data_IF_071979115154
#
_entry.id   IF_071979115154
#
_cell.length_a   1.000
_cell.length_b   1.000
_cell.length_c   1.000
_cell.angle_alpha   90.00
_cell.angle_beta   90.00
_cell.angle_gamma   90.00
#
_symmetry.space_group_name_H-M   'P 1'
#
loop_
_entity.id
_entity.type
_entity.pdbx_description
1 polymer ?
#
# COMPACT_ATOMS: atom_id res chain seq x y z
N UNK A 1 11.37 -19.73 -6.13
CA UNK A 1 10.43 -20.88 -6.32
C UNK A 1 9.47 -20.59 -7.62
N UNK A 2 9.19 -21.17 -7.95
CA UNK A 2 8.34 -21.12 -9.12
C UNK A 2 7.06 -21.84 -8.83
N UNK A 3 6.03 -21.24 -8.60
CA UNK A 3 4.64 -21.65 -7.91
C UNK A 3 3.89 -21.39 -9.37
N UNK A 4 3.36 -22.52 -9.96
CA UNK A 4 2.23 -23.20 -11.20
C UNK A 4 2.47 -22.26 -12.34
N UNK A 5 2.09 -22.72 -13.42
CA UNK A 5 2.53 -22.59 -14.65
C UNK A 5 1.51 -20.61 -15.47
N UNK A 6 0.67 -20.79 -14.47
CA UNK A 6 -0.47 -19.96 -14.94
C UNK A 6 -0.54 -18.79 -14.22
N UNK A 7 0.22 -18.71 -12.93
CA UNK A 7 -0.47 -17.69 -12.13
C UNK A 7 0.87 -16.87 -11.77
N UNK A 8 0.95 -15.32 -11.47
CA UNK A 8 1.57 -14.41 -11.41
C UNK A 8 2.95 -15.02 -10.24
N UNK A 9 4.09 -15.16 -10.48
CA UNK A 9 4.90 -15.09 -9.24
C UNK A 9 5.53 -13.44 -8.33
N UNK A 10 5.31 -12.38 -8.93
CA UNK A 10 6.18 -11.14 -8.50
C UNK A 10 5.20 -10.09 -9.28
N UNK A 11 5.17 -8.92 -8.36
CA UNK A 11 4.29 -7.80 -8.79
C UNK A 11 5.43 -6.53 -8.28
N UNK A 12 5.77 -6.21 -9.86
CA UNK A 12 7.18 -4.86 -9.35
C UNK A 12 6.31 -3.55 -9.77
N UNK A 13 6.35 -2.32 -9.11
CA UNK A 13 6.36 -1.42 -9.22
C UNK A 13 7.33 -0.57 -8.62
N UNK A 14 7.56 0.79 -9.89
CA UNK A 14 8.59 1.59 -10.30
C UNK A 14 8.72 2.68 -10.32
N UNK A 15 9.43 3.38 -9.90
CA UNK A 15 9.45 4.50 -9.79
C UNK A 15 8.39 5.92 -8.90
N UNK A 16 7.64 5.38 -8.58
CA UNK A 16 6.47 6.19 -7.35
C UNK A 16 5.18 4.97 -6.89
N UNK A 17 5.80 4.06 -5.87
CA UNK A 17 5.26 2.76 -6.28
C UNK A 17 4.27 3.27 -4.88
N UNK A 18 2.94 2.97 -5.24
CA UNK A 18 1.91 3.68 -4.07
C UNK A 18 0.95 2.16 -3.41
N UNK A 19 0.59 2.14 -2.52
CA UNK A 19 -0.36 1.19 -1.96
C UNK A 19 -1.47 1.80 -1.01
N UNK A 20 -2.76 2.00 -1.06
CA UNK A 20 -3.66 2.59 -0.68
C UNK A 20 -4.94 1.42 -0.31
N UNK A 21 -5.32 1.64 0.87
CA UNK A 21 -6.33 0.62 1.74
C UNK A 21 -7.33 1.87 2.33
N UNK A 22 -8.05 1.55 2.32
CA UNK A 22 -9.66 2.36 2.93
C UNK A 22 -9.71 1.72 3.93
N UNK A 23 -10.16 2.33 4.94
CA UNK A 23 -10.71 2.00 6.59
C UNK A 23 -12.02 2.29 6.54
N UNK A 24 -12.67 3.25 6.43
CA UNK A 24 -13.68 4.09 6.26
C UNK A 24 -14.13 5.23 5.41
N UNK A 25 -15.53 6.43 5.34
CA UNK A 25 -15.31 7.27 5.15
C UNK A 25 -14.27 8.08 5.23
N UNK A 26 -13.46 8.21 4.63
CA UNK A 26 -12.15 8.90 4.24
C UNK A 26 -11.02 8.98 5.26
N UNK A 27 -10.85 7.66 5.85
CA UNK A 27 -9.50 7.64 6.16
C UNK A 27 -8.74 6.44 5.20
N UNK A 28 -7.63 6.56 5.12
CA UNK A 28 -6.92 5.61 4.17
C UNK A 28 -5.51 5.24 4.52
N UNK A 29 -5.27 3.35 5.42
CA UNK A 29 -4.22 3.33 5.16
C UNK A 29 -3.19 3.28 3.87
N UNK A 30 -1.86 4.16 3.75
CA UNK A 30 -0.86 4.27 2.84
C UNK A 30 0.52 3.81 2.88
N UNK A 31 1.12 3.58 2.37
CA UNK A 31 2.80 3.41 1.59
C UNK A 31 2.98 3.78 0.28
N UNK A 32 3.74 4.21 0.52
CA UNK A 32 4.91 4.58 -0.65
C UNK A 32 6.13 4.42 -0.76
N UNK A 33 6.81 4.09 -1.78
CA UNK A 33 8.45 4.03 -1.86
C UNK A 33 8.53 4.39 -3.53
N UNK A 34 9.78 4.19 -3.49
CA UNK A 34 10.63 4.00 -4.98
C UNK A 34 10.28 2.80 -5.98
N UNK A 35 10.36 1.85 -5.57
CA UNK A 35 10.30 0.22 -5.45
C UNK A 35 9.67 -0.40 -4.85
N UNK A 36 8.74 -1.02 -5.42
CA UNK A 36 7.90 -2.35 -4.68
C UNK A 36 8.10 -3.16 -5.02
N UNK A 37 8.45 -4.57 -4.70
CA UNK A 37 7.81 -6.13 -5.16
C UNK A 37 7.40 -6.64 -4.63
N UNK A 38 5.65 -7.00 -4.59
CA UNK A 38 5.42 -8.43 -4.12
C UNK A 38 5.31 -9.05 -4.69
N UNK A 39 5.06 -10.15 -3.77
CA UNK A 39 5.50 -11.62 -3.70
C UNK A 39 3.91 -12.37 -3.62
N UNK A 40 3.83 -13.13 -4.20
CA UNK A 40 2.60 -14.12 -4.77
C UNK A 40 2.81 -15.40 -4.62
N UNK A 41 2.17 -16.27 -3.42
CA UNK A 41 2.38 -17.33 -3.47
C UNK A 41 0.83 -18.39 -3.34
N UNK A 42 0.31 -19.16 -4.40
CA UNK A 42 -0.66 -19.92 -3.88
C UNK A 42 -1.89 -18.87 -4.32
N UNK A 43 -1.52 -17.73 -5.57
CA UNK A 43 -2.60 -16.86 -6.03
C UNK A 43 -2.87 -15.44 -4.81
N UNK A 44 -2.19 -15.48 -4.33
CA UNK A 44 -2.18 -14.64 -2.77
C UNK A 44 -1.29 -13.86 -2.63
N UNK A 45 -1.33 -12.76 -2.33
CA UNK A 45 0.04 -11.87 -2.06
C UNK A 45 0.21 -12.04 -0.90
N UNK A 46 1.81 -12.50 -0.69
CA UNK A 46 2.25 -12.95 0.52
C UNK A 46 3.02 -11.67 1.83
N UNK A 47 4.17 -11.52 0.48
CA UNK A 47 4.51 -10.27 1.44
C UNK A 47 4.96 -8.33 -0.22
N UNK A 48 5.59 -7.65 0.17
CA UNK A 48 5.51 -6.57 -0.16
C UNK A 48 7.17 -5.91 0.20
N UNK A 49 7.85 -5.71 -0.74
CA UNK A 49 9.36 -5.57 -0.30
C UNK A 49 9.16 -3.78 -0.69
N UNK A 50 9.21 -2.73 0.17
CA UNK A 50 9.70 -1.48 0.13
C UNK A 50 10.86 -1.31 -0.10
N UNK A 51 11.78 -0.55 -1.22
CA UNK A 51 13.26 -0.05 -1.00
C UNK A 51 12.99 1.46 -1.74
N UNK A 52 14.16 1.79 -0.92
CA UNK A 52 14.26 3.38 -1.12
C UNK A 52 12.62 4.61 -0.76
N UNK A 53 12.99 5.30 0.08
CA UNK A 53 12.59 6.34 0.52
C UNK A 53 11.28 6.06 1.08
N UNK A 54 11.15 4.66 1.57
CA UNK A 54 10.00 4.40 2.26
C UNK A 54 9.14 5.12 2.89
N UNK A 55 7.57 5.59 2.97
CA UNK A 55 6.94 6.25 3.68
C UNK A 55 5.63 5.55 4.04
N UNK A 56 5.14 5.61 5.05
CA UNK A 56 3.96 4.88 5.32
C UNK A 56 2.93 5.81 6.46
N UNK A 57 1.89 5.76 6.48
CA UNK A 57 0.40 6.91 7.09
C UNK A 57 -0.65 5.45 7.36
N UNK A 58 -0.26 5.16 9.02
CA UNK A 58 -1.29 4.31 8.99
C UNK A 58 -2.10 4.45 10.67
N UNK A 59 -3.55 4.24 10.18
CA UNK A 59 -4.38 4.41 11.46
C UNK A 59 -3.92 3.30 12.50
N UNK A 60 -3.16 3.90 13.67
CA UNK A 60 -2.80 3.05 15.07
C UNK A 60 -4.35 2.54 15.55
N UNK A 61 -4.05 1.50 15.87
CA UNK A 61 -5.61 0.96 17.09
C UNK A 61 -4.96 0.74 17.98
N UNK A 62 -5.96 0.57 18.66
CA UNK A 62 -6.13 -0.20 20.38
C UNK A 62 -7.48 -0.91 20.92
N UNK A 63 -6.96 -2.38 20.51
CA UNK A 63 -8.57 -3.00 19.91
C UNK A 63 -8.93 -2.95 18.69
N UNK A 64 -10.86 -1.89 18.93
CA UNK A 64 -11.38 -1.85 17.90
C UNK A 64 -11.30 -0.32 17.59
N UNK A 65 -10.96 0.45 18.62
CA UNK A 65 -10.72 2.07 18.83
C UNK A 65 -9.09 2.49 18.20
N UNK A 66 -9.80 3.19 17.54
CA UNK A 66 -8.48 4.39 16.76
C UNK A 66 -7.89 5.11 17.54
N UNK A 67 -6.45 5.01 17.58
CA UNK A 67 -5.69 5.39 18.97
C UNK A 67 -4.48 7.29 18.56
N UNK A 68 -4.70 7.02 16.61
CA UNK A 68 -4.11 8.09 16.48
C UNK A 68 -3.53 7.24 14.53
N UNK A 69 -2.80 8.58 14.08
CA UNK A 69 -2.20 8.37 13.22
C UNK A 69 -0.58 8.32 13.04
N UNK A 70 -0.11 7.00 12.69
CA UNK A 70 1.43 6.91 12.85
C UNK A 70 1.76 7.18 11.78
N UNK A 71 2.53 7.99 11.06
CA UNK A 71 3.27 8.33 10.35
C UNK A 71 5.35 7.59 10.39
N UNK A 72 5.44 7.24 9.29
CA UNK A 72 6.72 6.47 9.40
C UNK A 72 7.36 6.23 8.15
N UNK A 73 8.59 6.57 7.97
CA UNK A 73 10.12 6.66 7.10
C UNK A 73 10.67 5.64 7.12
N UNK A 74 11.46 4.69 5.90
CA UNK A 74 12.56 4.25 6.14
C UNK A 74 13.17 4.04 4.88
N UNK A 75 14.12 3.70 4.54
CA UNK A 75 15.42 3.28 3.16
C UNK A 75 14.32 2.16 3.23
N UNK A 76 13.76 1.09 3.48
CA UNK A 76 13.51 -0.34 3.28
C UNK A 76 12.38 -0.39 4.16
N UNK A 77 10.98 -1.10 3.88
CA UNK A 77 10.14 -1.77 4.48
C UNK A 77 9.21 -2.70 4.10
N UNK A 78 8.94 -3.56 4.88
CA UNK A 78 8.51 -4.75 4.36
C UNK A 78 7.40 -5.24 5.33
N UNK A 79 6.53 -5.44 4.27
CA UNK A 79 5.00 -5.87 4.66
C UNK A 79 4.78 -7.49 4.39
N UNK A 80 3.91 -7.96 5.25
CA UNK A 80 3.61 -8.89 5.44
C UNK A 80 2.10 -9.52 5.38
N UNK A 81 1.55 -10.62 4.79
CA UNK A 81 0.08 -10.60 4.70
C UNK A 81 -0.19 -12.37 5.49
N UNK A 82 -1.45 -12.05 5.80
CA UNK A 82 -2.01 -13.14 6.77
C UNK A 82 -3.28 -12.93 6.20
N UNK A 83 -4.28 -14.09 5.81
CA UNK A 83 -5.53 -14.15 5.72
C UNK A 83 -6.28 -12.74 4.48
N UNK A 84 -5.13 -12.93 3.32
CA UNK A 84 -5.03 -11.31 2.88
C UNK A 84 -5.42 -10.74 3.15
N UNK A 85 -4.73 -10.26 4.47
CA UNK A 85 -5.22 -9.00 5.10
C UNK A 85 -3.47 -8.39 5.47
N UNK A 86 -2.88 -7.06 6.04
CA UNK A 86 -1.85 -6.67 6.48
C UNK A 86 -1.74 -6.78 7.83
N UNK A 87 -0.46 -8.51 7.98
CA UNK A 87 -0.51 -8.61 9.25
C UNK A 87 0.73 -7.83 9.71
N UNK A 88 1.83 -7.41 9.31
CA UNK A 88 2.95 -6.86 10.40
C UNK A 88 3.86 -5.79 8.94
N UNK A 89 3.93 -4.80 9.20
CA UNK A 89 4.53 -3.86 8.47
C UNK A 89 5.67 -3.90 9.53
N UNK A 90 6.75 -3.96 8.82
CA UNK A 90 8.59 -3.47 9.68
C UNK A 90 9.62 -2.72 8.49
N UNK A 91 10.22 -1.65 9.53
CA UNK A 91 10.61 -0.36 9.00
C UNK A 91 12.48 -0.98 9.40
N UNK A 92 13.07 -1.59 8.49
CA UNK A 92 14.11 -1.97 7.95
C UNK A 92 15.24 -1.23 8.46
N UNK A 93 15.23 -0.23 7.54
CA UNK A 93 16.66 0.36 7.73
C UNK A 93 16.22 1.92 7.75
N UNK A 94 17.07 2.59 9.17
CA UNK A 94 17.13 3.83 9.35
C UNK A 94 15.58 4.49 9.19
N UNK A 95 14.69 3.79 10.31
CA UNK A 95 13.09 4.25 10.55
C UNK A 95 13.19 5.47 11.40
N UNK A 96 12.31 6.29 11.02
CA UNK A 96 12.27 7.12 12.12
C UNK A 96 10.50 7.53 11.61
N UNK A 97 9.55 7.47 12.95
CA UNK A 97 8.30 7.94 13.09
C UNK A 97 7.58 8.49 13.92
N UNK A 98 6.53 8.56 13.87
CA UNK A 98 5.64 9.84 15.17
C UNK A 98 4.39 9.25 15.15
N UNK A 99 3.64 8.80 16.12
CA UNK A 99 1.85 8.63 16.31
C UNK A 99 1.03 9.88 16.59
N UNK A 100 0.79 10.30 16.36
CA UNK A 100 0.17 11.86 16.65
C UNK A 100 -1.64 11.34 16.88
N UNK A 101 -2.13 12.00 17.83
CA UNK A 101 -3.46 11.54 18.48
C UNK A 101 -4.17 12.30 16.80
N UNK A 102 -5.04 11.43 16.82
CA UNK A 102 -6.33 11.78 15.78
C UNK A 102 -6.64 13.69 15.58
N UNK A 103 -7.01 14.36 16.90
CA UNK A 103 -7.56 15.24 16.95
C UNK A 103 -6.98 16.40 17.34
N UNK A 104 -5.35 16.19 16.87
CA UNK A 104 -4.09 16.79 16.51
C UNK A 104 -3.60 16.75 14.92
N UNK A 105 -4.39 15.79 14.09
CA UNK A 105 -4.12 15.85 12.88
C UNK A 105 -4.71 16.54 11.88
N UNK A 106 -3.96 17.80 10.94
CA UNK A 106 -5.02 18.12 10.29
C UNK A 106 -5.26 17.72 9.28
N UNK A 107 -5.89 17.99 8.16
CA UNK A 107 -6.52 17.43 7.20
C UNK A 107 -5.67 16.73 5.79
N UNK A 108 -4.37 17.48 5.35
CA UNK A 108 -3.27 17.87 5.08
C UNK A 108 -2.37 16.83 5.35
N UNK A 109 -2.17 16.22 6.36
CA UNK A 109 -1.37 15.67 7.32
C UNK A 109 -1.80 13.78 6.91
N UNK A 110 -3.15 13.79 6.69
CA UNK A 110 -3.75 12.46 6.16
C UNK A 110 -3.63 11.51 5.03
N UNK A 111 -2.70 12.60 4.24
CA UNK A 111 -2.49 11.81 2.83
C UNK A 111 -0.77 12.07 2.62
N UNK A 112 -0.67 10.55 1.82
CA UNK A 112 1.24 10.61 1.40
C UNK A 112 0.95 12.06 0.20
N UNK A 113 1.58 12.51 -0.29
CA UNK A 113 2.73 13.29 -1.51
C UNK A 113 2.47 12.23 -2.35
N UNK A 114 0.94 12.60 -3.70
CA UNK A 114 0.88 11.54 -4.67
C UNK A 114 -0.53 10.82 -4.22
N UNK A 115 -0.65 11.01 -3.17
CA UNK A 115 -2.54 10.24 -3.15
C UNK A 115 -3.37 10.17 -4.28
N UNK A 116 -3.53 9.12 -4.70
CA UNK A 116 -4.97 9.06 -5.65
C UNK A 116 -5.35 7.63 -5.29
N UNK A 117 -7.05 8.12 -5.15
CA UNK A 117 -7.33 6.91 -4.64
C UNK A 117 -8.11 6.36 -5.91
N UNK A 118 -7.78 5.45 -6.92
CA UNK A 118 -8.06 5.33 -8.40
C UNK A 118 -8.84 3.85 -8.16
N UNK A 119 -9.90 3.87 -7.08
CA UNK A 119 -10.39 3.00 -6.87
C UNK A 119 -11.73 2.12 -8.15
N UNK A 120 -11.97 3.38 -8.85
CA UNK A 120 -12.64 2.81 -10.29
C UNK A 120 -12.01 2.21 -11.35
N UNK A 121 -10.56 2.55 -11.79
CA UNK A 121 -9.96 2.24 -12.43
C UNK A 121 -9.55 0.17 -11.73
N UNK A 122 -10.13 -0.18 -10.79
CA UNK A 122 -9.52 -1.16 -10.76
C UNK A 122 -10.40 -2.52 -11.15
N UNK A 123 -9.80 -3.10 -12.17
CA UNK A 123 -10.26 -4.28 -12.80
C UNK A 123 -10.91 -5.17 -12.14
N UNK A 124 -12.62 -5.58 -12.43
CA UNK A 124 -13.08 -6.28 -11.87
C UNK A 124 -13.28 -7.61 -12.89
N UNK A 125 -12.65 -7.91 -14.41
CA UNK A 125 -12.57 -8.81 -15.05
C UNK A 125 -11.18 -9.13 -15.92
N UNK A 126 -10.69 -9.94 -16.53
CA UNK A 126 -9.64 -10.08 -17.15
C UNK A 126 -9.78 -8.90 -18.72
N UNK A 127 -11.03 -8.77 -19.07
CA UNK A 127 -11.61 -8.33 -19.82
C UNK A 127 -11.29 -6.17 -20.11
N UNK A 128 -11.75 -5.96 -18.64
CA UNK A 128 -11.51 -4.60 -18.23
C UNK A 128 -9.80 -3.91 -18.72
N UNK A 129 -8.71 -4.87 -18.10
CA UNK A 129 -7.27 -4.96 -19.02
C UNK A 129 -7.17 -4.46 -19.86
N UNK A 130 -8.08 -4.58 -21.32
CA UNK A 130 -8.05 -4.30 -22.55
C UNK A 130 -8.76 -3.05 -23.20
N UNK A 131 -9.88 -3.15 -21.97
CA UNK A 131 -10.83 -1.84 -22.41
C UNK A 131 -9.88 -0.33 -22.79
N UNK A 132 -8.73 -0.24 -21.92
CA UNK A 132 -8.74 1.09 -21.84
C UNK A 132 -7.85 1.84 -23.16
N UNK A 133 -8.20 1.12 -23.79
CA UNK A 133 -7.72 1.94 -25.60
C UNK A 133 -8.44 2.29 -26.51
N UNK A 134 -9.63 2.18 -26.00
CA UNK A 134 -10.94 2.94 -26.86
C UNK A 134 -11.25 4.81 -26.25
N UNK A 135 -10.31 4.89 -25.79
CA UNK A 135 -10.77 6.95 -25.12
C UNK A 135 -9.94 7.95 -25.14
N UNK A 136 -8.53 7.49 -25.57
CA UNK A 136 -7.46 8.18 -25.48
C UNK A 136 -7.04 8.82 -26.60
N UNK A 137 -8.00 9.56 -27.62
CA UNK A 137 -7.66 9.69 -28.49
C UNK A 137 -8.72 10.99 -28.67
N UNK A 138 -8.80 12.22 -27.81
CA UNK A 138 -9.58 13.36 -28.49
C UNK A 138 -8.56 14.49 -27.68
#
# INVERSE_FOLDING_TARGET
MKQNRESPDEIHLINNSFIISKLDSGRFDQIKGREMVGYIVENKLSNIDVNGSGQSLYYAREDSTIIGLNRAESSRIAIRFKDEKVYRISFLQSPAGTLKPLFNVAEEERKLSGFDWKISQRPMSKEDLFIYNFFSND
#
